data_IF_694728657487
#
_entry.id   IF_694728657487
#
_cell.length_a   1.000
_cell.length_b   1.000
_cell.length_c   1.000
_cell.angle_alpha   90.00
_cell.angle_beta   90.00
_cell.angle_gamma   90.00
#
_symmetry.space_group_name_H-M   'P 1'
#
loop_
_entity.id
_entity.type
_entity.pdbx_description
1 polymer ?
#
# COMPACT_ATOMS: atom_id res chain seq x y z
N UNK A 1 -10.13 4.08 -19.12
CA UNK A 1 -8.99 3.82 -18.01
C UNK A 1 -9.01 5.07 -17.17
N UNK A 2 -8.31 4.93 -15.98
CA UNK A 2 -8.32 6.41 -15.35
C UNK A 2 -7.07 6.16 -14.21
N UNK A 3 -6.11 7.12 -14.62
CA UNK A 3 -4.91 7.18 -14.11
C UNK A 3 -4.97 7.80 -13.03
N UNK A 4 -3.95 7.11 -12.15
CA UNK A 4 -3.41 7.82 -10.75
C UNK A 4 -2.16 8.24 -10.78
N UNK A 5 -2.13 9.67 -10.00
CA UNK A 5 -0.77 9.94 -10.31
C UNK A 5 0.19 9.46 -8.33
N UNK A 6 1.44 9.12 -8.61
CA UNK A 6 2.15 8.80 -7.31
C UNK A 6 2.46 10.09 -6.71
N UNK A 7 2.16 10.76 -6.00
CA UNK A 7 2.27 12.06 -5.55
C UNK A 7 3.99 12.24 -4.69
N UNK A 8 4.22 11.05 -4.13
CA UNK A 8 5.94 11.72 -3.68
C UNK A 8 7.02 11.30 -4.75
N UNK A 9 6.37 10.34 -6.12
CA UNK A 9 7.42 10.05 -7.43
C UNK A 9 7.64 11.42 -7.83
N UNK A 10 6.36 12.57 -8.11
CA UNK A 10 6.50 13.46 -9.00
C UNK A 10 6.64 14.75 -7.93
N UNK A 11 6.14 14.87 -7.14
CA UNK A 11 6.06 16.45 -6.16
C UNK A 11 7.08 16.10 -5.16
N UNK A 12 7.85 14.86 -5.14
CA UNK A 12 8.52 15.04 -3.51
C UNK A 12 8.28 15.59 -2.58
N UNK A 13 8.66 16.55 -1.64
CA UNK A 13 8.25 17.29 -0.75
C UNK A 13 7.47 18.36 -0.25
N UNK A 14 6.94 18.25 -1.75
CA UNK A 14 6.01 19.32 -2.12
C UNK A 14 4.74 19.22 -0.84
N UNK A 15 4.20 20.54 -0.35
CA UNK A 15 3.33 20.70 0.36
C UNK A 15 1.71 19.96 -0.43
N UNK A 16 1.19 19.26 0.28
CA UNK A 16 -0.36 18.05 -0.35
C UNK A 16 -0.76 18.81 -1.11
N UNK A 17 -1.04 19.58 -0.50
CA UNK A 17 -2.08 20.44 -1.28
C UNK A 17 -2.15 21.11 -2.28
N UNK A 18 -0.86 21.78 -2.53
CA UNK A 18 -0.24 22.29 -3.52
C UNK A 18 0.05 21.06 -4.37
N UNK A 19 0.29 19.89 -4.03
CA UNK A 19 0.46 18.85 -5.14
C UNK A 19 -0.77 18.12 -5.47
N UNK A 20 -2.30 18.27 -4.75
CA UNK A 20 -3.07 18.07 -5.20
C UNK A 20 -3.84 18.92 -6.13
N UNK A 21 -3.82 20.02 -6.04
CA UNK A 21 -3.79 21.60 -7.11
C UNK A 21 -3.73 21.25 -8.50
N UNK A 22 -1.69 20.68 -8.08
CA UNK A 22 -1.14 20.23 -9.38
C UNK A 22 -1.39 19.13 -10.53
N UNK A 23 -1.73 18.34 -9.58
CA UNK A 23 -2.80 16.97 -9.72
C UNK A 23 -3.69 16.73 -10.89
N UNK A 24 -4.59 18.12 -10.74
CA UNK A 24 -5.69 18.52 -11.23
C UNK A 24 -5.44 19.34 -12.09
N UNK A 25 -4.83 20.45 -12.13
CA UNK A 25 -3.79 20.98 -13.30
C UNK A 25 -3.40 20.50 -14.25
N UNK A 26 -2.40 19.45 -14.28
CA UNK A 26 -2.44 18.49 -15.09
C UNK A 26 -3.43 17.42 -16.09
N UNK A 27 -4.85 17.47 -15.30
CA UNK A 27 -6.19 16.85 -15.81
C UNK A 27 -5.73 15.65 -15.62
N UNK A 28 -5.30 15.46 -14.01
CA UNK A 28 -5.68 13.80 -13.73
C UNK A 28 -6.94 14.12 -12.32
N UNK A 29 -7.93 13.13 -12.09
CA UNK A 29 -8.74 13.48 -11.09
C UNK A 29 -8.39 11.94 -10.03
N UNK A 30 -7.20 11.66 -9.92
CA UNK A 30 -6.67 10.51 -9.08
C UNK A 30 -5.19 10.71 -8.74
N UNK A 31 -5.05 10.64 -6.89
CA UNK A 31 -3.83 10.30 -6.50
C UNK A 31 -3.20 9.06 -6.03
N UNK A 32 -2.18 8.88 -5.41
CA UNK A 32 -1.86 7.85 -4.61
C UNK A 32 -0.49 8.67 -3.78
N UNK A 33 -0.42 7.96 -2.61
CA UNK A 33 0.73 8.30 -1.14
C UNK A 33 1.01 6.97 -0.61
N UNK A 34 2.45 7.29 -0.22
CA UNK A 34 2.80 6.31 0.50
C UNK A 34 3.48 6.73 1.69
N UNK A 35 3.78 8.21 1.78
CA UNK A 35 4.00 9.22 2.91
C UNK A 35 2.56 9.64 3.23
N UNK A 36 2.07 9.15 3.97
CA UNK A 36 1.00 9.35 4.86
C UNK A 36 0.66 9.80 6.66
N UNK A 37 1.81 9.09 7.10
CA UNK A 37 1.89 9.13 8.77
C UNK A 37 1.85 10.79 9.43
N UNK A 38 2.58 11.40 8.38
CA UNK A 38 2.71 13.15 8.47
C UNK A 38 1.64 13.82 8.01
N UNK A 39 0.43 13.19 7.31
CA UNK A 39 -0.63 13.91 6.92
C UNK A 39 -1.60 14.01 7.87
N UNK A 40 -2.11 15.66 7.83
CA UNK A 40 -3.61 16.15 8.48
C UNK A 40 -4.50 15.49 7.61
N UNK A 41 -5.34 14.87 7.91
CA UNK A 41 -6.37 13.99 7.24
C UNK A 41 -7.50 15.10 6.82
N UNK A 42 -7.81 16.01 7.88
CA UNK A 42 -8.37 17.04 7.34
C UNK A 42 -8.22 17.82 6.47
N UNK A 43 -6.84 18.48 6.22
CA UNK A 43 -6.49 18.84 5.30
C UNK A 43 -6.38 18.25 3.99
N UNK A 44 -6.13 17.17 4.24
CA UNK A 44 -5.91 16.03 2.76
C UNK A 44 -7.48 15.45 2.33
N UNK A 45 -8.28 15.38 2.97
CA UNK A 45 -9.57 15.02 2.41
C UNK A 45 -10.39 16.72 2.16
N UNK A 46 -9.96 17.81 2.75
CA UNK A 46 -10.34 19.30 1.84
C UNK A 46 -9.69 19.18 0.67
N UNK A 47 -8.25 19.41 0.17
CA UNK A 47 -7.75 19.65 -0.29
C UNK A 47 -8.37 18.35 -1.77
N UNK A 48 -7.94 17.22 -1.51
CA UNK A 48 -8.75 16.47 -2.53
C UNK A 48 -10.29 17.22 -2.77
N UNK A 49 -11.30 17.33 -1.82
CA UNK A 49 -12.69 17.71 -2.48
C UNK A 49 -12.51 18.83 -2.90
N UNK A 50 -11.53 20.25 -2.34
CA UNK A 50 -11.58 21.55 -3.24
C UNK A 50 -11.46 21.15 -4.68
N UNK A 51 -10.26 19.97 -5.04
CA UNK A 51 -9.89 20.09 -6.51
C UNK A 51 -10.82 19.02 -7.39
N UNK A 52 -11.64 18.38 -6.93
CA UNK A 52 -11.97 16.98 -7.41
C UNK A 52 -11.06 16.00 -8.09
N UNK A 53 -10.41 15.74 -6.99
CA UNK A 53 -9.28 14.44 -6.90
C UNK A 53 -9.35 13.22 -5.80
N UNK A 54 -9.40 12.47 -6.42
CA UNK A 54 -9.93 11.23 -5.07
C UNK A 54 -8.36 10.72 -4.90
N UNK A 55 -8.12 10.29 -3.38
CA UNK A 55 -7.07 9.87 -2.90
C UNK A 55 -7.63 8.66 -2.98
N UNK A 56 -6.56 7.95 -3.80
CA UNK A 56 -6.73 6.29 -4.13
C UNK A 56 -6.51 5.01 -3.47
N UNK A 57 -5.37 5.34 -2.98
CA UNK A 57 -4.84 4.18 -2.26
C UNK A 57 -3.48 4.88 -1.06
N UNK A 58 -2.96 3.97 -0.19
CA UNK A 58 -1.93 4.06 0.72
C UNK A 58 -1.51 3.25 0.58
N UNK A 59 0.15 2.75 1.21
CA UNK A 59 0.80 1.94 1.32
C UNK A 59 1.18 1.15 2.80
N UNK A 60 0.70 0.12 3.00
CA UNK A 60 1.00 -0.34 4.58
C UNK A 60 2.06 0.17 5.20
N UNK A 61 2.34 0.52 6.35
CA UNK A 61 3.64 0.56 7.71
C UNK A 61 4.85 -0.44 7.46
N UNK A 62 3.97 -1.62 7.20
CA UNK A 62 4.85 -2.81 7.55
C UNK A 62 4.99 -3.37 6.07
N UNK A 63 6.48 -3.89 5.43
CA UNK A 63 6.60 -4.79 4.45
C UNK A 63 7.41 -6.16 5.01
N UNK A 64 7.31 -6.66 5.77
CA UNK A 64 8.34 -7.98 6.19
C UNK A 64 7.58 -9.21 6.27
N UNK A 65 6.87 -9.86 5.58
CA UNK A 65 5.78 -11.10 5.33
C UNK A 65 6.79 -11.87 4.96
N UNK A 66 7.95 -12.00 4.85
CA UNK A 66 8.62 -12.91 4.33
C UNK A 66 9.44 -13.89 5.13
N UNK A 67 9.30 -12.77 6.65
CA UNK A 67 9.62 -13.58 7.93
C UNK A 67 8.52 -13.34 9.16
N UNK A 68 8.48 -14.95 9.52
CA UNK A 68 7.57 -14.91 10.43
C UNK A 68 7.66 -14.11 11.85
N UNK A 69 8.58 -14.01 11.94
CA UNK A 69 9.01 -13.15 13.09
C UNK A 69 8.84 -11.72 13.22
N UNK A 70 8.61 -11.08 12.00
CA UNK A 70 7.65 -9.81 11.83
C UNK A 70 5.64 -9.90 11.54
N UNK A 71 5.31 -10.92 11.40
CA UNK A 71 4.18 -11.16 11.16
C UNK A 71 3.44 -10.17 12.29
N UNK A 72 3.82 -10.99 13.49
CA UNK A 72 3.01 -9.78 14.52
C UNK A 72 2.78 -8.15 13.89
N UNK A 73 4.30 -7.52 14.04
CA UNK A 73 4.43 -6.04 13.64
C UNK A 73 3.86 -5.58 12.42
N UNK A 74 4.15 -6.85 11.53
CA UNK A 74 3.32 -6.64 9.74
C UNK A 74 1.43 -6.53 10.46
N UNK A 75 0.92 -7.04 10.93
CA UNK A 75 -0.45 -6.85 11.77
C UNK A 75 -0.90 -5.50 12.16
N UNK A 76 -0.22 -4.70 12.93
CA UNK A 76 -0.46 -4.05 14.15
C UNK A 76 -0.16 -3.13 13.09
N UNK A 77 0.98 -2.78 12.09
CA UNK A 77 0.97 -1.73 11.03
C UNK A 77 -0.27 -1.67 9.73
N UNK A 78 -0.68 -3.12 9.84
CA UNK A 78 -2.02 -2.82 8.96
C UNK A 78 -3.32 -2.10 9.50
N UNK A 79 -3.41 -2.62 11.01
CA UNK A 79 -4.38 -2.12 11.61
C UNK A 79 -4.15 -0.32 11.77
N UNK A 80 -2.91 0.24 12.00
CA UNK A 80 -2.73 1.77 11.97
C UNK A 80 -2.74 2.16 10.56
N UNK A 81 -2.32 1.44 9.16
CA UNK A 81 -2.71 1.79 8.21
C UNK A 81 -4.56 1.91 7.49
N UNK A 82 -4.89 1.03 8.05
CA UNK A 82 -6.69 0.47 8.09
C UNK A 82 -7.36 2.09 8.90
N UNK A 83 -6.66 2.44 9.54
CA UNK A 83 -7.02 3.67 11.01
C UNK A 83 -6.93 4.94 10.03
N UNK A 84 -5.63 5.22 8.93
CA UNK A 84 -5.09 5.66 8.59
C UNK A 84 -6.26 6.23 7.15
N UNK A 85 -6.42 5.45 6.67
CA UNK A 85 -7.20 4.95 5.25
C UNK A 85 -8.61 5.89 5.54
N UNK A 86 -9.11 5.04 6.80
CA UNK A 86 -10.56 5.58 6.69
C UNK A 86 -10.49 6.48 7.28
N UNK A 87 -9.38 7.76 7.94
CA UNK A 87 -9.17 8.76 8.32
C UNK A 87 -9.31 10.15 7.20
N UNK A 88 -8.20 9.18 6.48
CA UNK A 88 -8.41 10.06 5.24
C UNK A 88 -9.50 9.43 3.77
N UNK A 89 -10.30 8.80 4.14
CA UNK A 89 -11.42 8.45 3.36
C UNK A 89 -10.92 7.56 2.01
N UNK A 90 -9.57 6.98 2.17
CA UNK A 90 -9.33 5.79 1.29
C UNK A 90 -9.57 4.41 1.41
N UNK A 91 -10.03 3.35 0.59
CA UNK A 91 -10.81 2.55 0.51
C UNK A 91 -9.17 0.93 0.25
N UNK A 92 -7.93 1.36 -0.09
CA UNK A 92 -7.02 0.89 -0.78
C UNK A 92 -6.14 0.93 0.21
N UNK A 93 -5.18 0.35 0.19
CA UNK A 93 -3.86 -0.52 0.64
C UNK A 93 -3.00 -1.23 -0.50
N UNK A 94 -1.73 -0.72 -0.85
CA UNK A 94 -1.05 -1.56 -1.98
C UNK A 94 0.16 -1.96 -0.42
N UNK A 95 0.40 -3.41 -0.15
CA UNK A 95 0.84 -3.96 0.31
C UNK A 95 2.42 -4.49 -0.01
N UNK A 96 3.67 -4.29 0.26
CA UNK A 96 4.76 -5.03 -0.51
C UNK A 96 4.94 -6.41 0.48
N UNK A 97 5.42 -7.53 0.00
CA UNK A 97 6.05 -8.93 1.01
C UNK A 97 7.15 -8.70 1.45
N UNK A 98 7.97 -7.79 1.26
CA UNK A 98 9.40 -7.55 2.15
C UNK A 98 10.55 -8.38 1.24
N UNK A 99 11.59 -8.14 1.74
CA UNK A 99 12.80 -8.64 0.88
C UNK A 99 13.05 -10.16 1.20
N UNK A 100 13.75 -10.86 0.19
CA UNK A 100 13.98 -12.30 0.06
C UNK A 100 15.18 -12.28 1.61
N UNK A 101 14.78 -13.21 2.93
CA UNK A 101 15.68 -13.51 3.64
C UNK A 101 16.61 -14.58 3.26
N UNK A 102 16.69 -15.14 2.05
CA UNK A 102 17.18 -16.05 1.64
C UNK A 102 16.86 -17.52 2.42
N UNK A 103 15.87 -17.49 3.17
CA UNK A 103 15.03 -18.46 3.80
C UNK A 103 15.02 -19.48 2.39
N UNK A 104 14.26 -20.81 2.38
CA UNK A 104 13.79 -21.45 1.12
C UNK A 104 12.51 -21.02 0.84
N UNK A 105 12.14 -20.97 -0.70
CA UNK A 105 11.44 -19.89 -1.20
C UNK A 105 10.08 -20.06 -0.65
N UNK A 106 9.86 -21.75 -0.75
CA UNK A 106 8.67 -22.30 -0.05
C UNK A 106 8.32 -22.09 1.29
N UNK A 107 9.04 -21.74 2.37
CA UNK A 107 8.97 -21.24 3.86
C UNK A 107 8.89 -19.78 3.29
N UNK A 108 8.79 -18.82 2.75
CA UNK A 108 8.78 -17.68 2.87
C UNK A 108 7.51 -17.70 1.86
N UNK A 109 6.88 -17.95 0.91
CA UNK A 109 5.72 -18.24 0.58
C UNK A 109 4.68 -18.29 1.72
N UNK A 110 4.62 -19.04 2.42
CA UNK A 110 3.76 -19.80 3.34
C UNK A 110 4.13 -18.64 4.27
N UNK A 111 5.11 -18.06 4.60
CA UNK A 111 4.84 -16.72 5.86
C UNK A 111 3.99 -16.24 5.75
N UNK A 112 4.32 -15.57 3.66
CA UNK A 112 3.47 -14.40 3.42
C UNK A 112 2.09 -14.84 3.29
N UNK A 113 1.17 -16.10 2.74
CA UNK A 113 0.21 -16.51 2.72
C UNK A 113 -0.54 -17.13 4.06
N UNK A 114 0.30 -16.99 5.07
CA UNK A 114 -0.16 -16.86 6.51
C UNK A 114 -0.43 -15.52 7.39
N UNK A 115 0.33 -14.93 7.23
CA UNK A 115 0.39 -13.32 7.08
C UNK A 115 -1.07 -12.85 6.81
N UNK A 116 -1.05 -13.01 5.47
CA UNK A 116 -2.62 -12.13 4.40
C UNK A 116 -3.67 -13.22 5.10
N UNK A 117 -3.84 -14.46 5.62
CA UNK A 117 -4.79 -15.30 6.43
C UNK A 117 -5.13 -14.46 7.87
N UNK A 118 -4.26 -13.99 8.56
CA UNK A 118 -4.62 -13.42 9.58
C UNK A 118 -5.41 -12.05 9.43
N UNK A 119 -4.49 -11.52 8.37
CA UNK A 119 -4.94 -10.29 8.22
C UNK A 119 -6.63 -10.28 7.70
N UNK A 120 -7.27 -11.52 7.25
CA UNK A 120 -8.40 -11.14 6.92
C UNK A 120 -9.77 -10.29 7.82
N UNK A 121 -9.19 -10.98 9.01
CA UNK A 121 -10.42 -10.36 9.80
C UNK A 121 -10.12 -8.96 10.22
N UNK A 122 -8.77 -8.43 10.09
CA UNK A 122 -8.57 -7.36 10.23
C UNK A 122 -9.04 -6.13 9.32
N UNK A 123 -9.11 -6.92 7.75
CA UNK A 123 -9.64 -6.28 6.66
C UNK A 123 -11.14 -6.02 6.54
N UNK A 124 -11.83 -7.53 7.07
CA UNK A 124 -13.02 -7.54 6.80
C UNK A 124 -14.06 -6.72 8.12
N UNK A 125 -13.27 -6.24 9.22
CA UNK A 125 -13.59 -4.96 10.20
C UNK A 125 -13.45 -3.52 9.49
N UNK A 126 -12.24 -3.54 8.53
CA UNK A 126 -11.46 -2.33 8.28
C UNK A 126 -12.76 -1.59 6.95
N UNK A 127 -13.25 -2.53 6.39
CA UNK A 127 -14.01 -1.78 4.88
C UNK A 127 -12.59 -1.59 3.82
N UNK A 128 -11.14 -1.88 4.34
CA UNK A 128 -10.26 -1.70 3.34
C UNK A 128 -10.09 -2.69 2.34
N UNK A 129 -9.54 -2.92 1.00
CA UNK A 129 -8.71 -3.66 0.25
C UNK A 129 -7.29 -3.24 0.50
N UNK A 130 -6.85 -4.24 0.60
CA UNK A 130 -5.22 -4.51 0.64
C UNK A 130 -5.17 -5.49 -0.85
N UNK A 131 -4.04 -4.97 -1.33
CA UNK A 131 -3.51 -4.85 -3.29
C UNK A 131 -1.95 -5.38 -2.70
N UNK A 132 -1.59 -6.55 -3.52
CA UNK A 132 -0.13 -6.91 -3.24
C UNK A 132 0.40 -6.70 -4.74
N UNK A 133 1.22 -6.15 -4.05
CA UNK A 133 2.52 -5.04 -5.26
C UNK A 133 3.88 -6.60 -5.45
N UNK A 134 4.00 -6.42 -6.90
CA UNK A 134 5.03 -7.18 -7.46
C UNK A 134 5.87 -6.23 -7.76
N UNK A 135 7.53 -6.70 -7.18
CA UNK A 135 8.07 -5.08 -7.68
C UNK A 135 9.03 -5.62 -8.74
N UNK A 136 9.43 -4.35 -8.80
CA UNK A 136 10.70 -4.15 -10.04
C UNK A 136 11.69 -4.61 -8.89
N UNK A 137 12.54 -5.65 -8.89
CA UNK A 137 13.84 -6.46 -8.68
C UNK A 137 14.51 -6.04 -9.46
N UNK A 138 14.29 -5.60 -11.11
CA UNK A 138 15.70 -5.31 -11.78
C UNK A 138 16.85 -4.00 -11.30
N UNK A 139 15.30 -3.57 -11.00
CA UNK A 139 16.25 -1.97 -10.78
C UNK A 139 16.20 -1.42 -9.21
N UNK A 140 14.50 -0.89 -8.96
CA UNK A 140 14.57 -0.36 -8.01
C UNK A 140 14.55 -1.19 -6.56
N UNK A 141 13.72 -2.70 -6.78
CA UNK A 141 13.73 -3.23 -5.36
C UNK A 141 14.52 -4.20 -5.49
N UNK A 142 15.71 -4.45 -5.52
CA UNK A 142 16.80 -5.58 -5.79
C UNK A 142 16.98 -6.23 -4.18
N UNK A 143 16.14 -7.49 -4.51
CA UNK A 143 16.44 -8.63 -3.06
C UNK A 143 15.14 -8.92 -2.93
N UNK A 144 14.23 -7.87 -3.17
CA UNK A 144 12.64 -7.92 -2.97
C UNK A 144 12.37 -9.73 -3.28
N UNK A 145 11.29 -10.22 -2.44
CA UNK A 145 11.27 -11.52 -3.03
C UNK A 145 9.85 -12.07 -4.02
N UNK A 146 9.06 -10.83 -3.93
CA UNK A 146 7.64 -10.92 -5.19
C UNK A 146 8.16 -10.00 -6.39
N UNK A 147 8.03 -10.78 -7.38
CA UNK A 147 8.73 -9.97 -8.67
C UNK A 147 7.72 -10.77 -9.77
N UNK A 148 7.19 -11.86 -9.38
CA UNK A 148 5.97 -12.39 -10.47
C UNK A 148 4.44 -11.54 -10.42
N UNK A 149 3.95 -11.12 -11.22
CA UNK A 149 2.29 -11.47 -10.94
C UNK A 149 1.91 -12.26 -11.00
N UNK A 150 2.19 -13.94 -11.37
CA UNK A 150 1.87 -15.12 -11.73
C UNK A 150 1.72 -15.54 -10.25
N UNK A 151 2.78 -15.35 -9.58
CA UNK A 151 3.19 -15.79 -8.05
C UNK A 151 2.35 -14.95 -7.01
N UNK A 152 2.19 -13.34 -7.45
CA UNK A 152 1.12 -12.98 -6.28
C UNK A 152 -0.12 -13.12 -6.62
N UNK A 153 -0.55 -13.68 -7.62
CA UNK A 153 -2.15 -14.62 -7.82
C UNK A 153 -2.39 -15.57 -7.45
N UNK A 154 -0.89 -16.42 -7.03
CA UNK A 154 -1.12 -17.89 -6.11
C UNK A 154 -1.18 -17.57 -4.64
N UNK A 155 -0.64 -16.43 -4.47
CA UNK A 155 -0.11 -16.35 -2.99
C UNK A 155 -1.83 -15.73 -2.59
N UNK A 156 -2.52 -14.84 -3.50
CA UNK A 156 -3.87 -14.78 -2.93
C UNK A 156 -5.13 -15.52 -3.63
N UNK A 157 -5.18 -16.57 -4.28
CA UNK A 157 -5.99 -17.94 -4.34
C UNK A 157 -5.53 -18.66 -2.98
N UNK A 158 -4.58 -18.78 -2.66
CA UNK A 158 -4.30 -19.43 -1.24
C UNK A 158 -4.73 -18.98 0.11
N UNK A 159 -5.05 -17.52 0.09
CA UNK A 159 -5.19 -17.07 0.98
C UNK A 159 -7.02 -16.76 1.05
N UNK A 160 -7.31 -16.97 -0.11
CA UNK A 160 -8.87 -16.99 0.17
C UNK A 160 -9.69 -18.71 0.23
#
# INVERSE_FOLDING_TARGET
>A
MRLCVPIPCFFGQMDFAEAIRRVRALGFDAAETYNWKELDAESVRRACAENGVELLSLCTSEFRMTDEAFRSAWLDGLRESCAAARALGVKRLITQVGPDTGAPREKQHENIVETLRQAAAILEDSGVTVMLEPLNTLVDHKGYYLWSAVEGVEIIREVN
#
